data_IF_664816318919
#
_entry.id   IF_664816318919
#
_cell.length_a   1.000
_cell.length_b   1.000
_cell.length_c   1.000
_cell.angle_alpha   90.00
_cell.angle_beta   90.00
_cell.angle_gamma   90.00
#
_symmetry.space_group_name_H-M   'P 1'
#
loop_
_entity.id
_entity.type
_entity.pdbx_description
1 polymer ?
#
# COMPACT_ATOMS: atom_id res chain seq x y z
N UNK A 1 -23.18 -14.05 -3.60
CA UNK A 1 -22.34 -13.60 -2.43
C UNK A 1 -21.86 -11.71 -2.18
N UNK A 2 -22.33 -11.10 -1.26
CA UNK A 2 -21.65 -10.09 -1.19
C UNK A 2 -21.08 -9.96 0.02
N UNK A 3 -20.04 -9.57 -0.01
CA UNK A 3 -19.09 -9.48 0.95
C UNK A 3 -18.45 -8.70 1.78
N UNK A 4 -19.20 -8.11 2.58
CA UNK A 4 -18.09 -6.76 3.54
C UNK A 4 -16.77 -7.53 4.14
N UNK A 5 -16.02 -7.11 3.57
CA UNK A 5 -14.27 -7.62 4.33
C UNK A 5 -14.14 -6.04 5.12
N UNK A 6 -14.60 -6.86 6.43
CA UNK A 6 -13.22 -5.58 7.07
C UNK A 6 -12.03 -5.62 7.56
N UNK A 7 -11.18 -4.66 7.55
CA UNK A 7 -9.98 -4.58 8.26
C UNK A 7 -8.82 -5.55 7.75
N UNK A 8 -8.08 -5.75 6.84
CA UNK A 8 -6.69 -6.21 7.00
C UNK A 8 -6.46 -4.98 7.71
N UNK A 9 -5.11 -5.01 8.72
CA UNK A 9 -4.20 -4.06 9.53
C UNK A 9 -2.96 -4.58 8.75
N UNK A 10 -2.60 -3.39 7.24
CA UNK A 10 -1.41 -4.15 6.72
C UNK A 10 -0.23 -3.18 7.70
N UNK A 11 1.05 -3.88 7.72
CA UNK A 11 2.12 -3.17 8.15
C UNK A 11 2.90 -2.48 6.72
N UNK A 12 2.74 -2.00 7.12
CA UNK A 12 3.33 -1.07 5.53
C UNK A 12 5.05 -1.29 5.19
N UNK A 13 5.90 -1.64 4.78
CA UNK A 13 7.19 -1.79 4.86
C UNK A 13 7.52 -1.12 3.09
N UNK A 14 8.21 -0.34 3.01
CA UNK A 14 8.58 0.37 2.07
C UNK A 14 9.86 -0.56 1.14
N UNK A 15 9.67 -1.45 0.12
CA UNK A 15 11.25 -1.73 -0.68
C UNK A 15 11.56 -0.74 -2.01
N UNK A 16 12.79 -0.08 -1.15
CA UNK A 16 13.52 0.47 -2.14
C UNK A 16 14.12 -0.32 -2.95
N UNK A 17 14.43 0.32 -4.51
CA UNK A 17 15.03 -1.12 -5.20
C UNK A 17 16.36 -0.83 -5.49
N UNK A 18 17.14 0.48 -4.64
CA UNK A 18 18.68 0.55 -4.60
C UNK A 18 18.92 0.23 -3.32
N UNK A 19 20.07 -0.78 -3.46
CA UNK A 19 20.99 -0.98 -1.96
C UNK A 19 21.57 0.19 -1.56
N UNK A 20 21.98 1.25 -2.11
CA UNK A 20 22.54 2.21 -1.31
C UNK A 20 21.48 2.93 -0.85
N UNK A 21 20.51 3.34 -1.17
CA UNK A 21 19.34 3.61 -0.67
C UNK A 21 18.30 3.24 0.66
N UNK A 22 18.02 2.11 1.49
CA UNK A 22 17.89 1.55 2.31
C UNK A 22 18.69 1.92 3.68
N UNK A 23 19.88 2.08 3.35
CA UNK A 23 21.09 2.77 4.17
C UNK A 23 21.25 3.74 4.78
N UNK A 24 20.41 4.57 3.93
CA UNK A 24 20.44 6.02 3.96
C UNK A 24 19.40 7.11 4.32
N UNK A 25 18.06 6.07 4.18
CA UNK A 25 16.43 6.53 4.88
C UNK A 25 16.15 5.60 6.25
N UNK A 26 15.68 6.23 7.30
CA UNK A 26 15.14 5.03 8.19
C UNK A 26 13.96 5.13 8.02
N UNK A 27 13.22 4.65 7.37
CA UNK A 27 11.84 4.21 7.45
C UNK A 27 11.25 3.21 8.22
N UNK A 28 10.14 3.67 9.04
CA UNK A 28 9.12 2.78 10.29
C UNK A 28 7.96 2.29 9.34
N UNK A 29 7.92 1.69 9.67
CA UNK A 29 6.48 0.80 9.33
C UNK A 29 5.25 1.30 10.10
N UNK A 30 4.25 1.32 9.71
CA UNK A 30 3.00 2.21 10.27
C UNK A 30 1.84 1.20 9.86
N UNK A 31 0.83 1.31 10.39
CA UNK A 31 -0.36 0.71 10.51
C UNK A 31 -1.68 1.29 9.10
N UNK A 32 -1.92 0.36 8.50
CA UNK A 32 -2.82 0.81 7.18
C UNK A 32 -3.86 0.25 8.00
N UNK A 33 -5.22 0.83 7.32
CA UNK A 33 -6.42 0.49 7.20
C UNK A 33 -6.80 0.06 5.59
N UNK A 34 -7.66 -1.05 5.47
CA UNK A 34 -8.65 -1.45 4.24
C UNK A 34 -9.90 -1.37 4.45
N UNK A 35 -10.28 -0.78 4.12
CA UNK A 35 -12.12 -1.16 4.20
C UNK A 35 -12.62 -1.51 2.81
N UNK A 36 -13.77 -2.58 2.95
CA UNK A 36 -14.25 -2.88 1.33
C UNK A 36 -15.23 -3.46 1.24
N UNK A 37 -16.33 -3.95 0.58
CA UNK A 37 -17.08 -4.84 -0.37
C UNK A 37 -16.31 -5.50 -1.01
N UNK A 38 -16.61 -7.23 -1.44
CA UNK A 38 -16.77 -8.23 -2.15
C UNK A 38 -17.71 -8.45 -2.42
N UNK A 39 -18.06 -8.49 -3.98
CA UNK A 39 -18.77 -9.77 -4.78
C UNK A 39 -18.34 -11.05 -5.36
N UNK A 40 -18.59 -12.14 -5.22
CA UNK A 40 -17.52 -13.47 -4.81
C UNK A 40 -18.63 -13.96 -6.00
N UNK A 41 -18.51 -14.55 -7.14
CA UNK A 41 -19.30 -15.26 -8.24
C UNK A 41 -19.10 -16.69 -8.11
N UNK A 42 -19.18 -18.02 -8.21
CA UNK A 42 -18.92 -18.90 -8.22
C UNK A 42 -19.01 -19.55 -10.08
N UNK A 43 -17.60 -19.98 -9.85
CA UNK A 43 -16.71 -20.25 -11.16
C UNK A 43 -16.71 -21.88 -12.10
N UNK A 44 -16.18 -22.66 -10.38
CA UNK A 44 -16.47 -23.83 -10.62
C UNK A 44 -16.57 -24.50 -9.23
N UNK A 45 -16.91 -25.87 -9.00
CA UNK A 45 -16.73 -26.05 -7.56
C UNK A 45 -14.64 -25.86 -7.09
N UNK A 46 -15.46 -25.08 -5.85
CA UNK A 46 -14.54 -24.27 -5.17
C UNK A 46 -13.60 -23.42 -5.43
N UNK A 47 -14.14 -22.64 -7.01
CA UNK A 47 -13.35 -21.55 -7.40
C UNK A 47 -14.45 -20.52 -7.74
N UNK A 48 -14.03 -19.35 -6.83
CA UNK A 48 -15.10 -18.05 -7.22
C UNK A 48 -14.11 -16.82 -7.80
N UNK A 49 -14.74 -16.24 -8.42
CA UNK A 49 -14.24 -14.70 -8.85
C UNK A 49 -14.69 -13.77 -7.96
N UNK A 50 -13.78 -13.30 -8.11
CA UNK A 50 -14.31 -11.73 -6.41
C UNK A 50 -13.53 -10.58 -7.11
N UNK A 51 -14.36 -9.54 -7.25
CA UNK A 51 -14.43 -8.32 -7.27
C UNK A 51 -15.14 -7.54 -6.12
N UNK A 52 -14.54 -5.96 -6.26
CA UNK A 52 -15.34 -5.16 -5.44
C UNK A 52 -14.72 -4.17 -5.31
N UNK A 53 -15.03 -2.95 -4.15
CA UNK A 53 -14.87 -1.72 -4.14
C UNK A 53 -14.11 -1.47 -2.29
N UNK A 54 -12.73 -0.93 -2.74
CA UNK A 54 -12.35 -1.03 -1.13
C UNK A 54 -11.43 0.57 -1.02
N UNK A 55 -11.67 0.72 0.00
CA UNK A 55 -10.88 2.03 0.50
C UNK A 55 -9.64 1.52 1.48
N UNK A 56 -8.26 2.15 1.17
CA UNK A 56 -6.80 2.01 1.77
C UNK A 56 -6.64 3.35 1.94
N UNK A 57 -6.19 2.88 3.32
CA UNK A 57 -5.13 4.24 4.36
C UNK A 57 -3.94 3.00 4.54
N UNK A 58 -3.12 3.88 3.72
CA UNK A 58 -1.52 3.39 3.83
C UNK A 58 -0.94 4.43 4.08
N UNK A 59 -0.06 4.06 5.31
CA UNK A 59 1.30 5.38 6.04
C UNK A 59 2.45 4.54 6.54
N UNK A 60 3.57 5.17 6.22
CA UNK A 60 4.67 4.91 7.10
C UNK A 60 5.37 6.13 7.41
N UNK A 61 6.28 6.28 8.23
CA UNK A 61 6.91 7.36 9.20
C UNK A 61 8.39 7.07 8.91
N UNK A 62 8.92 8.34 8.17
CA UNK A 62 10.15 8.19 8.39
C UNK A 62 11.13 9.12 8.98
N UNK A 63 11.78 8.77 9.89
CA UNK A 63 12.66 9.23 10.88
C UNK A 63 13.63 10.48 10.38
N UNK A 64 13.40 12.14 10.54
CA UNK A 64 14.04 12.78 10.29
C UNK A 64 14.60 13.52 11.41
N UNK A 65 15.26 14.91 11.01
CA UNK A 65 15.57 15.89 11.93
C UNK A 65 14.80 17.28 11.83
N UNK A 66 14.69 18.02 12.40
CA UNK A 66 14.21 19.78 12.27
C UNK A 66 15.59 20.48 12.08
N UNK A 67 15.84 21.14 10.96
CA UNK A 67 16.73 22.16 11.09
C UNK A 67 16.55 23.50 10.77
N UNK A 68 17.03 24.53 10.65
CA UNK A 68 16.73 25.92 10.16
C UNK A 68 16.48 25.57 8.75
N UNK A 69 15.70 26.64 7.72
CA UNK A 69 15.89 26.39 6.23
C UNK A 69 16.81 25.96 5.48
N UNK A 70 16.36 24.90 4.91
CA UNK A 70 17.50 24.29 3.84
C UNK A 70 16.94 24.53 2.52
N UNK A 71 17.87 24.43 1.04
CA UNK A 71 18.14 24.06 0.13
C UNK A 71 17.41 22.63 0.29
N UNK A 72 16.05 21.95 -0.32
CA UNK A 72 16.59 20.81 -0.95
C UNK A 72 16.49 20.51 -2.31
N UNK A 73 17.40 20.41 -3.20
CA UNK A 73 16.84 19.92 -4.17
C UNK A 73 17.03 18.63 -5.35
N UNK A 74 15.85 18.73 -6.12
CA UNK A 74 15.37 17.78 -6.56
C UNK A 74 15.85 18.00 -7.94
N UNK A 75 16.67 16.70 -8.58
CA UNK A 75 17.56 16.62 -9.84
C UNK A 75 15.90 15.63 -10.59
N UNK A 76 14.93 16.48 -11.43
CA UNK A 76 13.78 16.25 -12.32
C UNK A 76 14.61 15.43 -13.26
N UNK A 77 14.31 14.17 -13.73
CA UNK A 77 14.44 13.59 -15.20
C UNK A 77 12.94 13.48 -16.13
N UNK A 78 12.98 14.38 -16.87
CA UNK A 78 12.46 14.81 -18.36
C UNK A 78 12.73 14.36 -19.50
N UNK A 79 12.51 13.42 -20.36
CA UNK A 79 12.73 13.32 -21.55
C UNK A 79 13.88 13.31 -21.95
N UNK A 80 15.33 12.69 -21.15
CA UNK A 80 16.37 12.54 -21.17
C UNK A 80 17.41 14.04 -20.53
N UNK A 81 16.58 14.90 -20.11
CA UNK A 81 16.91 16.02 -19.55
C UNK A 81 17.05 16.14 -18.10
N UNK A 82 17.98 16.35 -17.35
CA UNK A 82 17.57 16.96 -16.18
C UNK A 82 17.16 18.19 -15.55
N UNK A 83 16.64 19.04 -14.90
CA UNK A 83 15.96 20.27 -14.17
C UNK A 83 16.10 19.82 -12.79
N UNK A 84 16.77 21.06 -12.43
CA UNK A 84 17.14 21.08 -10.73
C UNK A 84 16.17 21.47 -10.63
N UNK A 85 15.26 21.60 -9.66
CA UNK A 85 14.41 22.37 -8.78
C UNK A 85 15.01 22.08 -7.20
N UNK A 86 14.94 23.34 -6.76
CA UNK A 86 15.30 23.56 -5.26
C UNK A 86 13.91 24.42 -4.52
N UNK A 87 13.68 23.65 -3.52
CA UNK A 87 12.59 23.88 -2.87
C UNK A 87 13.42 24.23 -1.16
N UNK A 88 12.84 25.09 -0.08
CA UNK A 88 13.02 25.14 1.02
C UNK A 88 12.51 24.18 2.11
N UNK A 89 13.42 23.63 2.35
CA UNK A 89 12.99 22.56 3.92
C UNK A 89 13.14 22.91 5.07
N UNK A 90 12.70 22.42 6.07
CA UNK A 90 13.28 22.27 7.75
C UNK A 90 13.53 21.10 7.92
N UNK A 91 13.55 19.81 6.85
CA UNK A 91 13.83 18.81 7.15
C UNK A 91 14.88 18.07 7.04
N UNK A 92 15.93 17.61 7.80
CA UNK A 92 17.22 17.05 7.56
C UNK A 92 17.28 15.54 7.27
N UNK A 93 17.77 14.60 7.12
CA UNK A 93 18.13 13.24 6.80
C UNK A 93 18.97 12.69 7.91
N UNK A 94 19.96 13.42 8.20
CA UNK A 94 20.86 13.26 8.90
C UNK A 94 21.31 14.33 10.86
N UNK A 95 21.12 15.50 10.25
CA UNK A 95 21.08 17.01 11.25
C UNK A 95 20.69 17.71 11.69
N UNK A 96 20.44 18.06 12.81
CA UNK A 96 19.26 19.14 12.84
C UNK A 96 19.49 18.89 14.60
N UNK A 97 18.68 19.97 14.92
CA UNK A 97 18.70 20.41 16.97
C UNK A 97 17.54 19.24 17.14
N UNK A 98 16.83 19.15 16.63
CA UNK A 98 15.40 18.08 17.09
C UNK A 98 15.11 16.72 16.37
N UNK A 99 14.66 15.46 16.64
CA UNK A 99 14.58 14.82 15.85
C UNK A 99 13.41 15.10 15.82
N UNK A 100 12.46 14.51 14.63
CA UNK A 100 11.16 14.58 14.01
C UNK A 100 10.51 13.44 12.99
N UNK A 101 9.45 12.99 12.71
CA UNK A 101 8.86 11.74 11.98
C UNK A 101 8.06 12.64 11.16
N UNK A 102 8.38 12.70 9.80
CA UNK A 102 7.50 12.97 8.84
C UNK A 102 6.33 11.38 8.50
N UNK A 103 5.26 12.03 8.29
CA UNK A 103 4.35 10.52 8.04
C UNK A 103 4.12 10.84 6.20
N UNK A 104 4.46 9.78 6.01
CA UNK A 104 3.76 9.96 4.32
C UNK A 104 2.09 8.81 4.64
N UNK A 105 1.40 9.50 3.82
CA UNK A 105 0.34 9.39 4.14
C UNK A 105 -0.54 9.00 2.61
N UNK A 106 -1.10 7.63 2.23
CA UNK A 106 -2.03 7.65 1.13
C UNK A 106 -3.44 7.52 1.63
N UNK A 107 -4.53 7.75 0.51
CA UNK A 107 -5.55 7.39 0.74
C UNK A 107 -5.80 6.94 -0.56
N UNK A 108 -6.61 5.80 -1.06
CA UNK A 108 -6.68 4.91 -2.09
C UNK A 108 -7.87 4.50 -2.68
N UNK A 109 -8.30 4.64 -3.52
CA UNK A 109 -9.60 3.63 -3.91
C UNK A 109 -9.22 3.05 -5.04
N UNK A 110 -9.81 1.35 -4.21
CA UNK A 110 -8.88 0.50 -5.07
C UNK A 110 -10.37 -0.40 -5.64
N UNK A 111 -10.03 -1.14 -6.77
CA UNK A 111 -11.01 -2.04 -7.93
C UNK A 111 -10.17 -3.58 -7.58
N UNK A 112 -10.51 -4.22 -6.45
CA UNK A 112 -9.82 -5.98 -6.38
C UNK A 112 -10.59 -6.58 -7.62
N UNK A 113 -10.36 -7.82 -8.72
CA UNK A 113 -10.20 -8.28 -9.06
C UNK A 113 -9.34 -9.93 -9.18
N UNK A 114 -9.94 -10.63 -8.85
CA UNK A 114 -9.42 -12.03 -8.29
C UNK A 114 -10.29 -13.24 -8.36
N UNK A 115 -9.42 -14.74 -8.02
CA UNK A 115 -9.71 -15.72 -7.46
C UNK A 115 -9.59 -16.02 -6.09
N UNK A 116 -10.89 -16.82 -5.45
CA UNK A 116 -10.57 -17.68 -4.37
C UNK A 116 -10.81 -18.59 -4.73
N UNK A 117 -9.77 -19.76 -4.37
CA UNK A 117 -10.00 -20.72 -4.37
C UNK A 117 -10.11 -21.85 -3.08
N UNK A 118 -10.95 -22.79 -2.67
CA UNK A 118 -10.96 -23.29 -1.57
C UNK A 118 -10.33 -24.72 -1.19
N UNK A 119 -9.33 -24.54 -0.72
CA UNK A 119 -8.36 -25.58 -0.67
C UNK A 119 -8.80 -26.73 -0.42
N UNK A 120 -9.63 -26.80 0.89
CA UNK A 120 -9.63 -27.70 2.07
C UNK A 120 -11.61 -27.08 2.58
N UNK A 121 -12.49 -28.01 2.74
CA UNK A 121 -13.61 -28.05 3.18
C UNK A 121 -13.77 -28.94 4.26
N UNK A 122 -14.11 -28.91 5.22
CA UNK A 122 -14.21 -29.87 6.21
C UNK A 122 -15.58 -29.28 7.11
N UNK A 123 -17.08 -30.23 6.96
CA UNK A 123 -18.12 -29.40 7.93
C UNK A 123 -17.98 -27.68 7.46
N UNK A 124 -17.78 -27.59 8.66
CA UNK A 124 -18.56 -26.14 8.99
C UNK A 124 -17.19 -25.15 8.48
N UNK A 125 -16.17 -25.46 8.39
CA UNK A 125 -14.41 -25.10 8.47
C UNK A 125 -13.80 -25.19 6.80
N UNK A 126 -13.25 -24.10 6.60
CA UNK A 126 -12.79 -24.13 4.93
C UNK A 126 -11.62 -23.51 5.23
N UNK A 127 -10.53 -24.09 4.35
CA UNK A 127 -9.18 -22.91 3.44
C UNK A 127 -9.45 -22.37 2.50
N UNK A 128 -9.19 -21.20 2.40
CA UNK A 128 -9.14 -20.69 1.26
C UNK A 128 -7.94 -20.00 0.58
N UNK A 129 -7.65 -19.84 -0.42
CA UNK A 129 -6.40 -19.31 -0.92
C UNK A 129 -6.84 -17.97 -2.39
N UNK A 130 -6.11 -16.49 -1.87
CA UNK A 130 -6.94 -15.67 -3.18
C UNK A 130 -6.05 -15.30 -3.64
N UNK A 131 -6.32 -14.84 -4.69
CA UNK A 131 -5.48 -13.92 -5.37
C UNK A 131 -5.98 -13.00 -6.17
N UNK A 132 -5.65 -11.74 -6.16
CA UNK A 132 -6.16 -10.75 -6.91
C UNK A 132 -5.30 -9.07 -7.15
N UNK A 133 -5.78 -8.86 -8.34
CA UNK A 133 -4.77 -7.57 -8.91
C UNK A 133 -6.31 -6.43 -8.62
N UNK A 134 -5.57 -5.04 -8.28
CA UNK A 134 -6.08 -4.04 -8.06
C UNK A 134 -5.78 -2.77 -7.94
N UNK A 135 -6.23 -2.49 -9.61
CA UNK A 135 -6.03 -1.46 -10.20
C UNK A 135 -6.72 -0.36 -8.95
N UNK A 136 -5.65 0.98 -8.61
CA UNK A 136 -6.12 1.80 -7.43
C UNK A 136 -5.79 2.92 -7.40
N UNK A 137 -6.59 3.99 -7.59
CA UNK A 137 -6.47 5.70 -7.46
C UNK A 137 -6.11 6.25 -6.01
N UNK A 138 -5.15 6.89 -6.33
CA UNK A 138 -4.67 7.88 -5.08
C UNK A 138 -5.86 9.29 -4.77
N UNK A 139 -6.54 8.97 -4.04
CA UNK A 139 -7.27 10.18 -4.06
C UNK A 139 -6.72 11.66 -3.20
N UNK A 140 -6.45 11.35 -2.07
CA UNK A 140 -5.28 12.36 -1.27
C UNK A 140 -4.02 11.95 -0.71
N UNK A 141 -2.90 12.43 -0.94
CA UNK A 141 -1.60 12.01 -0.21
C UNK A 141 -0.44 13.21 0.29
N UNK A 142 -0.44 13.40 1.10
CA UNK A 142 0.92 13.47 1.82
C UNK A 142 2.13 12.58 1.75
N UNK A 143 3.34 13.05 1.15
CA UNK A 143 3.65 12.23 1.04
C UNK A 143 5.39 13.40 0.93
N UNK A 144 6.51 13.05 1.50
CA UNK A 144 7.50 13.61 1.26
C UNK A 144 8.53 13.08 0.64
N UNK A 145 9.37 13.50 -0.52
CA UNK A 145 10.66 13.69 -0.84
C UNK A 145 11.75 13.48 -0.42
N UNK A 146 12.63 12.55 -0.74
CA UNK A 146 14.36 12.96 -0.18
C UNK A 146 15.11 13.82 -1.26
N UNK A 147 15.58 14.88 -1.26
CA UNK A 147 16.87 15.50 -2.28
C UNK A 147 17.82 14.70 -2.88
N UNK A 148 17.98 15.04 -4.05
CA UNK A 148 18.59 14.37 -4.70
C UNK A 148 20.18 13.81 -4.14
N UNK A 149 20.47 14.98 -3.12
CA UNK A 149 22.12 14.71 -2.73
C UNK A 149 21.58 13.81 -1.06
N UNK A 150 20.30 13.07 -0.69
CA UNK A 150 20.07 12.36 0.17
C UNK A 150 19.99 13.38 1.50
N UNK A 151 20.36 14.32 1.56
CA UNK A 151 20.28 15.35 2.60
C UNK A 151 18.58 15.51 3.22
N UNK A 152 17.64 16.47 2.25
CA UNK A 152 16.69 17.03 3.05
C UNK A 152 15.39 16.38 2.74
N UNK A 153 14.17 16.70 3.13
CA UNK A 153 13.04 16.46 2.51
C UNK A 153 11.91 17.44 2.49
N UNK A 154 11.13 17.01 1.43
CA UNK A 154 10.09 18.28 1.08
C UNK A 154 9.40 17.55 0.36
N UNK A 155 7.89 18.33 0.89
CA UNK A 155 6.53 17.95 0.85
C UNK A 155 7.20 17.45 -1.47
N UNK A 156 6.03 16.16 -1.57
CA UNK A 156 6.36 15.87 -2.56
C UNK A 156 4.54 15.28 -3.46
N UNK A 157 3.91 15.84 -3.24
CA UNK A 157 2.54 15.42 -3.67
C UNK A 157 2.13 15.21 -4.77
N UNK A 158 2.64 16.01 -5.35
CA UNK A 158 2.76 16.16 -6.74
C UNK A 158 3.08 14.96 -7.56
N UNK A 159 4.31 14.44 -7.34
CA UNK A 159 5.12 13.01 -8.13
C UNK A 159 4.80 12.16 -7.84
N UNK A 160 3.52 11.97 -6.75
CA UNK A 160 3.20 10.58 -6.44
C UNK A 160 2.25 10.23 -7.84
N UNK A 161 2.23 9.25 -7.69
CA UNK A 161 1.64 8.61 -9.26
C UNK A 161 -0.09 8.56 -8.78
N UNK A 162 -0.89 9.54 -9.31
CA UNK A 162 -2.44 8.62 -9.68
C UNK A 162 -2.98 7.44 -9.35
N UNK A 163 -2.45 6.89 -10.38
CA UNK A 163 -2.68 5.30 -11.23
C UNK A 163 -1.78 4.47 -10.18
N UNK A 164 -1.99 3.32 -9.84
CA UNK A 164 -1.32 2.37 -9.33
C UNK A 164 -2.07 1.20 -9.29
N UNK A 165 -1.25 0.19 -9.60
CA UNK A 165 -1.42 -1.46 -9.87
C UNK A 165 -0.99 -2.45 -8.35
N UNK A 166 -1.55 -2.81 -7.54
CA UNK A 166 -1.36 -3.69 -6.87
C UNK A 166 -2.10 -5.21 -6.74
N UNK A 167 -1.02 -6.06 -6.55
CA UNK A 167 -1.46 -7.53 -6.37
C UNK A 167 -1.18 -7.83 -4.72
N UNK A 168 -1.88 -8.30 -4.45
CA UNK A 168 -2.56 -9.26 -3.52
C UNK A 168 -2.29 -11.25 -3.58
N UNK A 169 -1.93 -11.83 -2.22
CA UNK A 169 -1.67 -13.01 -1.99
C UNK A 169 -2.25 -13.29 -0.59
N UNK A 170 -3.22 -14.40 -0.40
CA UNK A 170 -3.92 -14.46 0.93
C UNK A 170 -3.95 -15.76 1.41
N UNK A 171 -4.36 -16.61 2.71
CA UNK A 171 -5.16 -17.68 3.26
C UNK A 171 -5.76 -17.32 3.65
N UNK A 172 -7.14 -17.47 3.68
CA UNK A 172 -8.04 -17.67 5.12
C UNK A 172 -9.06 -18.54 5.20
N UNK A 173 -8.86 -18.50 6.52
CA UNK A 173 -9.70 -19.81 7.07
C UNK A 173 -10.88 -18.84 7.40
N UNK A 174 -12.10 -20.04 7.30
CA UNK A 174 -13.42 -19.85 7.02
C UNK A 174 -14.20 -20.66 7.72
N UNK A 175 -15.53 -20.05 8.65
CA UNK A 175 -16.59 -20.26 9.53
C UNK A 175 -17.65 -20.26 8.95
N UNK A 176 -18.34 -21.29 8.30
CA UNK A 176 -19.76 -21.01 8.13
C UNK A 176 -20.93 -21.28 9.00
N UNK A 177 -22.16 -20.63 9.44
CA UNK A 177 -22.56 -20.58 10.53
C UNK A 177 -23.98 -20.06 9.25
N UNK A 178 -24.55 -21.01 9.20
CA UNK A 178 -26.21 -21.05 7.89
C UNK A 178 -26.20 -20.72 6.84
N UNK A 179 -26.10 -19.44 6.64
CA UNK A 179 -25.83 -18.55 5.81
C UNK A 179 -24.85 -17.67 5.77
N UNK A 180 -24.42 -17.34 6.55
CA UNK A 180 -22.81 -16.60 6.62
C UNK A 180 -21.80 -17.16 6.85
N UNK A 181 -20.65 -16.54 6.27
CA UNK A 181 -19.36 -17.43 6.17
C UNK A 181 -18.64 -15.89 6.90
N UNK A 182 -17.92 -16.61 7.68
CA UNK A 182 -16.32 -15.65 8.67
C UNK A 182 -15.07 -15.60 8.01
N UNK A 183 -14.56 -15.54 7.69
CA UNK A 183 -13.18 -15.35 6.68
C UNK A 183 -12.16 -14.52 7.65
N UNK A 184 -11.22 -14.94 7.95
CA UNK A 184 -9.95 -14.42 8.94
C UNK A 184 -8.65 -15.26 8.00
N UNK A 185 -7.70 -14.28 7.25
CA UNK A 185 -6.16 -15.03 7.54
C UNK A 185 -5.47 -13.83 7.02
N UNK A 186 -4.05 -14.07 6.87
CA UNK A 186 -2.72 -13.58 6.52
C UNK A 186 -3.42 -13.18 4.99
N UNK A 187 -2.66 -11.45 4.97
CA UNK A 187 -2.16 -11.84 3.25
C UNK A 187 -1.40 -10.35 2.84
N UNK A 188 -0.78 -10.59 1.89
CA UNK A 188 0.22 -9.52 1.62
C UNK A 188 -0.44 -9.01 0.07
N UNK A 189 0.29 -8.31 -0.08
CA UNK A 189 0.01 -7.46 -0.71
C UNK A 189 1.35 -6.56 -1.44
N UNK A 190 1.56 -6.27 -2.71
CA UNK A 190 2.87 -5.54 -3.20
C UNK A 190 2.20 -4.89 -4.36
N UNK A 191 2.43 -3.33 -4.47
CA UNK A 191 2.80 -2.71 -4.94
C UNK A 191 3.29 -2.56 -6.43
N UNK A 192 2.81 -2.78 -7.61
CA UNK A 192 3.66 -3.20 -8.66
C UNK A 192 4.20 -2.28 -9.58
N UNK A 193 3.67 -0.98 -9.21
CA UNK A 193 4.27 0.02 -10.42
C UNK A 193 4.72 1.21 -8.79
N UNK A 194 5.96 1.60 -9.70
CA UNK A 194 6.50 2.43 -8.70
C UNK A 194 5.70 3.93 -7.67
N UNK A 195 6.36 4.30 -6.37
CA UNK A 195 4.90 5.19 -6.05
C UNK A 195 5.10 6.22 -6.54
N UNK A 196 6.33 6.71 -7.37
CA UNK A 196 6.29 8.46 -7.75
C UNK A 196 6.32 8.01 -9.09
N UNK A 197 5.91 8.88 -10.04
CA UNK A 197 6.15 9.91 -11.24
C UNK A 197 7.45 9.61 -11.67
N UNK A 198 7.82 9.22 -13.13
CA UNK A 198 8.84 8.98 -13.57
C UNK A 198 10.11 10.42 -13.98
N UNK A 199 9.67 11.76 -13.54
CA UNK A 199 10.67 12.47 -13.09
C UNK A 199 10.96 12.23 -12.41
N UNK A 200 10.38 12.09 -11.15
CA UNK A 200 11.38 11.60 -9.82
C UNK A 200 11.69 10.38 -10.04
N UNK A 201 13.45 10.57 -9.47
CA UNK A 201 14.75 9.02 -9.90
C UNK A 201 14.41 8.19 -8.78
N UNK A 202 14.10 8.39 -7.87
CA UNK A 202 13.75 7.46 -6.93
C UNK A 202 12.61 7.06 -6.71
N UNK A 203 12.59 5.14 -7.05
CA UNK A 203 11.50 4.66 -7.17
C UNK A 203 11.98 3.39 -5.89
N UNK A 204 10.15 3.38 -5.21
CA UNK A 204 9.44 2.95 -4.66
C UNK A 204 8.91 1.81 -4.60
N UNK A 205 8.28 0.98 -4.31
CA UNK A 205 7.73 -0.06 -4.49
C UNK A 205 7.27 -0.69 -3.04
N UNK A 206 6.33 -0.30 -2.67
CA UNK A 206 5.21 -0.78 -1.12
C UNK A 206 5.24 -2.20 -1.11
N UNK A 207 5.55 -3.06 -0.02
CA UNK A 207 4.77 -4.15 0.30
C UNK A 207 4.21 -4.04 1.86
N UNK A 208 2.80 -4.56 1.57
CA UNK A 208 1.96 -4.48 2.86
C UNK A 208 1.91 -5.92 3.77
N UNK A 209 1.97 -6.34 4.62
CA UNK A 209 2.03 -7.75 5.14
C UNK A 209 0.67 -7.19 6.49
N UNK A 210 -0.85 -8.19 6.47
CA UNK A 210 -1.28 -7.76 7.22
C UNK A 210 -2.59 -9.17 7.44
N UNK A 211 -3.46 -9.04 8.04
CA UNK A 211 -4.63 -10.18 8.26
C UNK A 211 -5.88 -9.34 7.79
N UNK A 212 -6.46 -10.14 6.91
CA UNK A 212 -8.36 -9.96 6.57
C UNK A 212 -9.16 -10.42 7.05
N UNK A 213 -10.25 -9.84 7.94
CA UNK A 213 -11.02 -10.08 8.78
C UNK A 213 -12.39 -9.81 7.45
N UNK A 214 -13.33 -10.84 7.38
CA UNK A 214 -14.42 -10.77 6.67
C UNK A 214 -15.42 -11.49 6.90
N UNK A 215 -16.77 -11.02 6.76
CA UNK A 215 -17.85 -11.22 6.55
C UNK A 215 -18.72 -11.87 5.39
N UNK A 216 -19.34 -12.81 5.01
CA UNK A 216 -19.96 -12.75 3.68
C UNK A 216 -21.20 -13.77 3.92
N UNK A 217 -22.82 -12.79 3.18
CA UNK A 217 -23.70 -13.92 3.21
C UNK A 217 -24.03 -14.58 1.64
N UNK A 218 -24.68 -15.67 1.87
CA UNK A 218 -24.97 -16.58 0.85
C UNK A 218 -26.50 -16.01 0.48
N UNK A 219 -26.81 -15.68 -0.83
CA UNK A 219 -27.81 -14.91 -1.56
C UNK A 219 -28.36 -16.34 -2.40
N UNK A 220 -29.41 -16.93 -2.06
CA UNK A 220 -29.95 -17.74 -3.10
C UNK A 220 -30.33 -17.47 -4.69
#
# INVERSE_FOLDING_TARGET
LIQPSLIAIPINTPVVQTTTFNQAVRHRPDIGLELGFTFNYPVTKGLQFKTGLQLNIRQYQIDTYETGANAATLALVNGGRVQNISVMSSYNNNIGFRAAQLNNKVYQLALPIGLDYQLIRFKKFGIHTQATIQPTYNINKNVYLLSTDYANYTAGNDYVRKWNINTSVGIQFSYQKGNTIWQLGPQIRYQTLPTYNNPYPIKENLIDYGFRIGWSKQFK
#
